data_IF_140396344951
#
_entry.id   IF_140396344951
#
_cell.length_a   1.000
_cell.length_b   1.000
_cell.length_c   1.000
_cell.angle_alpha   90.00
_cell.angle_beta   90.00
_cell.angle_gamma   90.00
#
_symmetry.space_group_name_H-M   'P 1'
#
loop_
_entity.id
_entity.type
_entity.pdbx_description
1 polymer ?
#
# COMPACT_ATOMS: atom_id res chain seq x y z
N UNK A 1 43.59 -23.78 -7.85
CA UNK A 1 43.26 -23.17 -9.15
C UNK A 1 42.32 -23.74 -9.56
N UNK A 2 41.50 -24.80 -9.85
CA UNK A 2 40.49 -25.68 -9.98
C UNK A 2 39.11 -24.99 -9.53
N UNK A 3 39.83 -24.77 -7.82
CA UNK A 3 38.08 -24.76 -7.11
C UNK A 3 38.19 -23.18 -6.89
N UNK A 4 38.94 -22.19 -7.51
CA UNK A 4 38.44 -21.01 -7.62
C UNK A 4 37.61 -20.22 -8.58
N UNK A 5 37.50 -21.02 -9.52
CA UNK A 5 36.96 -21.20 -10.91
C UNK A 5 35.09 -21.88 -10.55
N UNK A 6 35.18 -22.45 -9.75
CA UNK A 6 33.55 -23.33 -9.36
C UNK A 6 32.95 -22.34 -8.42
N UNK A 7 33.77 -21.23 -7.32
CA UNK A 7 33.44 -20.74 -6.13
C UNK A 7 32.77 -19.21 -6.79
N UNK A 8 33.28 -19.23 -7.83
CA UNK A 8 33.33 -17.58 -8.83
C UNK A 8 31.34 -18.02 -9.77
N UNK A 9 31.55 -19.31 -10.16
CA UNK A 9 30.21 -19.82 -10.74
C UNK A 9 29.12 -19.97 -9.65
N UNK A 10 29.30 -20.07 -8.28
CA UNK A 10 28.22 -20.00 -7.69
C UNK A 10 27.67 -18.57 -6.78
N UNK A 11 28.67 -17.51 -7.39
CA UNK A 11 28.75 -15.80 -7.07
C UNK A 11 28.12 -15.68 -8.41
N UNK A 12 28.22 -16.02 -9.72
CA UNK A 12 27.49 -15.50 -10.73
C UNK A 12 25.93 -15.98 -10.95
N UNK A 13 25.98 -17.68 -10.47
CA UNK A 13 24.44 -18.49 -10.48
C UNK A 13 23.75 -17.66 -9.31
N UNK A 14 23.26 -17.03 -8.90
CA UNK A 14 22.78 -16.55 -7.54
C UNK A 14 21.48 -17.16 -7.71
N UNK A 15 20.60 -17.34 -6.54
CA UNK A 15 19.73 -18.41 -6.58
C UNK A 15 18.36 -17.75 -6.98
N UNK A 16 18.19 -18.85 -8.22
CA UNK A 16 16.66 -17.93 -8.67
C UNK A 16 15.81 -18.21 -7.88
N UNK A 17 14.95 -17.04 -8.15
CA UNK A 17 13.58 -17.23 -7.21
C UNK A 17 12.36 -17.52 -7.89
N UNK A 18 12.02 -18.19 -7.53
CA UNK A 18 10.74 -18.79 -8.04
C UNK A 18 9.93 -18.02 -8.65
N UNK A 19 8.92 -18.76 -9.74
CA UNK A 19 7.93 -17.30 -10.08
C UNK A 19 7.12 -17.56 -9.39
N UNK A 20 6.55 -17.88 -8.47
CA UNK A 20 5.46 -18.51 -7.25
C UNK A 20 5.96 -16.93 -6.91
N UNK A 21 7.07 -17.03 -5.89
CA UNK A 21 7.05 -15.64 -5.01
C UNK A 21 7.12 -14.47 -6.08
N UNK A 22 7.85 -14.43 -7.35
CA UNK A 22 7.72 -13.00 -8.35
C UNK A 22 6.46 -12.81 -8.66
N UNK A 23 5.22 -13.68 -8.54
CA UNK A 23 3.96 -13.55 -8.74
C UNK A 23 3.14 -13.21 -7.82
N UNK A 24 3.78 -13.63 -6.66
CA UNK A 24 2.87 -13.18 -5.00
C UNK A 24 3.31 -11.85 -5.05
N UNK A 25 4.66 -11.19 -4.91
CA UNK A 25 5.31 -9.70 -4.81
C UNK A 25 4.63 -9.21 -5.97
N UNK A 26 4.36 -9.30 -7.26
CA UNK A 26 3.58 -8.65 -8.70
C UNK A 26 1.82 -8.26 -7.63
N UNK A 27 1.18 -9.61 -6.98
CA UNK A 27 -0.28 -9.07 -6.35
C UNK A 27 -0.31 -8.05 -5.36
N UNK A 28 0.82 -8.24 -4.73
CA UNK A 28 0.86 -7.13 -3.95
C UNK A 28 1.26 -5.99 -4.28
N UNK A 29 1.98 -5.85 -5.28
CA UNK A 29 1.76 -4.66 -6.02
C UNK A 29 1.04 -3.95 -7.12
N UNK A 30 -0.09 -4.93 -7.78
CA UNK A 30 -1.24 -4.39 -7.97
C UNK A 30 -2.22 -4.19 -7.21
N UNK A 31 -2.55 -4.63 -5.79
CA UNK A 31 -2.72 -4.52 -4.65
C UNK A 31 -2.71 -2.87 -4.19
N UNK A 32 -1.56 -2.77 -4.01
CA UNK A 32 -0.80 -1.42 -3.69
C UNK A 32 -1.17 -0.23 -5.04
N UNK A 33 -0.82 -0.68 -6.27
CA UNK A 33 -1.28 0.41 -7.32
C UNK A 33 -2.79 0.41 -7.00
N UNK A 34 -3.84 -0.08 -7.14
CA UNK A 34 -5.06 0.21 -7.21
C UNK A 34 -5.17 0.69 -5.77
N UNK A 35 -4.77 0.81 -4.84
CA UNK A 35 -5.39 1.52 -3.61
C UNK A 35 -5.08 2.84 -3.45
N UNK A 36 -3.53 3.06 -4.11
CA UNK A 36 -2.92 4.17 -3.91
C UNK A 36 -3.55 5.08 -5.24
N UNK A 37 -3.98 4.23 -6.48
CA UNK A 37 -4.84 4.86 -7.60
C UNK A 37 -5.88 5.32 -7.27
N UNK A 38 -6.81 4.87 -6.18
CA UNK A 38 -7.85 5.42 -5.96
C UNK A 38 -8.21 6.17 -5.23
N UNK A 39 -7.06 6.38 -4.01
CA UNK A 39 -6.92 7.42 -2.99
C UNK A 39 -6.20 8.40 -3.76
N UNK A 40 -5.46 8.76 -4.24
CA UNK A 40 -5.18 10.06 -5.43
C UNK A 40 -6.00 10.40 -6.35
N UNK A 41 -7.11 9.21 -7.21
CA UNK A 41 -7.26 10.34 -7.94
C UNK A 41 -8.67 10.35 -7.51
N UNK A 42 -9.53 10.14 -6.63
CA UNK A 42 -10.83 10.06 -5.96
C UNK A 42 -11.10 11.00 -4.81
N UNK A 43 -10.07 10.88 -3.86
CA UNK A 43 -10.06 12.12 -2.94
C UNK A 43 -10.50 12.77 -3.08
N UNK A 44 -10.30 14.17 -3.94
CA UNK A 44 -10.68 15.25 -3.90
C UNK A 44 -12.31 15.38 -4.46
N UNK A 45 -12.69 14.56 -5.51
CA UNK A 45 -13.92 14.72 -5.72
C UNK A 45 -15.08 13.68 -4.81
N UNK A 46 -14.77 13.07 -3.90
CA UNK A 46 -15.71 12.45 -3.22
C UNK A 46 -15.75 13.45 -2.14
N UNK A 47 -14.38 13.57 -1.26
CA UNK A 47 -14.62 14.88 -0.24
C UNK A 47 -14.81 16.14 -0.71
N UNK A 48 -14.98 16.95 -1.75
CA UNK A 48 -15.43 18.01 -1.99
C UNK A 48 -16.85 18.16 -3.02
N UNK A 49 -16.84 17.16 -3.60
CA UNK A 49 -18.10 17.20 -4.43
C UNK A 49 -19.09 16.35 -3.71
N UNK A 50 -19.19 15.43 -3.41
CA UNK A 50 -20.25 14.28 -2.33
C UNK A 50 -20.09 14.32 -1.03
N UNK A 51 -19.27 14.45 -0.46
CA UNK A 51 -19.12 14.87 1.15
C UNK A 51 -19.49 16.31 1.57
N UNK A 52 -19.06 17.16 0.50
CA UNK A 52 -19.65 18.63 0.48
C UNK A 52 -18.32 19.41 1.89
N UNK A 53 -17.57 18.87 2.13
CA UNK A 53 -16.80 19.37 3.20
C UNK A 53 -16.52 21.01 2.24
N UNK A 54 -16.00 21.96 3.12
CA UNK A 54 -15.57 23.28 3.02
C UNK A 54 -13.99 22.75 2.76
N UNK A 55 -13.66 23.49 1.23
CA UNK A 55 -12.43 23.89 0.60
C UNK A 55 -11.26 23.93 1.31
N UNK A 56 -11.49 25.09 2.40
CA UNK A 56 -10.17 26.05 3.36
C UNK A 56 -10.44 24.58 4.23
N UNK A 57 -11.36 24.27 4.31
CA UNK A 57 -10.64 22.40 6.03
C UNK A 57 -10.13 21.69 5.53
N UNK A 58 -10.84 21.19 3.71
CA UNK A 58 -9.75 20.10 3.19
C UNK A 58 -8.51 20.79 2.83
N UNK A 59 -7.90 21.78 2.75
CA UNK A 59 -7.03 21.96 2.04
C UNK A 59 -6.23 22.24 3.81
N UNK A 60 -6.78 22.78 4.83
CA UNK A 60 -5.87 22.50 6.18
C UNK A 60 -5.37 20.98 6.36
N UNK A 61 -6.90 19.79 5.86
CA UNK A 61 -6.44 18.76 5.97
C UNK A 61 -5.30 18.07 5.24
N UNK A 62 -4.69 18.74 4.52
CA UNK A 62 -3.67 18.08 3.41
C UNK A 62 -2.36 18.85 3.63
N UNK A 63 -2.56 20.00 4.76
CA UNK A 63 -1.27 20.92 5.00
C UNK A 63 -0.83 19.74 6.18
N UNK A 64 -1.88 19.14 7.14
CA UNK A 64 -2.00 18.45 8.75
C UNK A 64 -1.31 16.95 7.88
N UNK A 65 -1.92 16.35 6.95
CA UNK A 65 -1.11 15.26 6.22
C UNK A 65 0.03 15.18 6.26
N UNK A 66 0.55 16.21 5.05
CA UNK A 66 1.88 16.22 4.59
C UNK A 66 3.03 16.45 5.31
N UNK A 67 2.43 17.02 6.49
CA UNK A 67 3.15 17.19 8.55
C UNK A 67 3.68 15.82 8.63
N UNK A 68 2.30 15.30 8.86
CA UNK A 68 2.62 13.80 9.67
C UNK A 68 2.79 12.97 8.43
N UNK A 69 2.79 12.69 6.77
CA UNK A 69 3.62 11.98 6.40
C UNK A 69 4.88 12.03 6.20
N UNK A 70 5.45 13.20 6.14
CA UNK A 70 7.35 13.94 6.50
C UNK A 70 7.58 12.95 7.81
N UNK A 71 6.85 13.20 8.63
CA UNK A 71 7.20 12.31 10.14
C UNK A 71 7.44 11.60 10.56
N UNK A 72 5.93 10.36 9.90
CA UNK A 72 5.73 9.36 9.65
C UNK A 72 6.80 8.13 8.63
N UNK A 73 7.73 9.04 7.63
CA UNK A 73 8.81 8.34 7.16
C UNK A 73 9.89 8.44 7.65
N UNK A 74 9.89 9.32 8.71
CA UNK A 74 11.44 9.95 9.19
C UNK A 74 11.54 8.27 10.28
N UNK A 75 10.07 8.43 11.12
CA UNK A 75 9.76 7.64 12.49
C UNK A 75 10.05 6.14 11.62
N UNK A 76 9.46 5.70 10.83
CA UNK A 76 9.98 4.27 10.41
C UNK A 76 11.03 3.86 9.62
N UNK A 77 10.94 4.94 8.59
CA UNK A 77 12.80 4.77 8.40
C UNK A 77 13.63 4.19 9.59
N UNK A 78 13.53 4.79 10.43
CA UNK A 78 14.24 4.62 12.07
C UNK A 78 14.44 3.24 12.53
N UNK A 79 12.82 2.90 12.44
CA UNK A 79 12.45 1.61 13.02
C UNK A 79 12.32 0.35 12.42
N UNK A 80 12.04 0.85 11.03
CA UNK A 80 12.07 -0.63 10.32
C UNK A 80 13.61 -1.09 9.67
N UNK A 81 14.46 0.06 9.69
CA UNK A 81 15.82 -1.09 9.84
C UNK A 81 16.56 -1.94 10.79
N UNK A 82 15.70 -1.73 12.66
CA UNK A 82 16.17 -2.28 13.67
C UNK A 82 15.30 -3.49 13.89
N UNK A 83 14.56 -3.61 13.25
CA UNK A 83 13.13 -4.95 13.81
C UNK A 83 14.29 -5.98 13.43
N UNK A 84 14.64 -6.89 14.41
CA UNK A 84 15.07 -8.00 14.15
C UNK A 84 13.70 -9.40 14.65
N UNK A 85 13.27 -9.75 13.75
CA UNK A 85 12.01 -11.13 14.45
C UNK A 85 12.69 -12.29 13.31
N UNK A 86 12.12 -13.40 14.14
CA UNK A 86 11.82 -14.68 13.79
C UNK A 86 11.18 -14.59 12.27
N UNK A 87 10.27 -13.97 12.00
CA UNK A 87 9.34 -13.90 10.82
C UNK A 87 10.69 -13.09 9.48
N UNK A 88 11.37 -12.79 10.20
CA UNK A 88 11.99 -11.60 9.20
C UNK A 88 12.10 -10.07 9.57
N UNK A 89 12.77 -9.51 8.74
CA UNK A 89 12.82 -8.03 8.92
C UNK A 89 11.43 -6.90 8.48
N UNK A 90 10.87 -7.34 7.69
CA UNK A 90 10.42 -6.86 6.55
C UNK A 90 8.62 -7.27 6.79
N UNK A 91 8.72 -8.91 7.15
CA UNK A 91 7.39 -9.79 7.07
C UNK A 91 6.47 -9.36 8.17
N UNK A 92 6.99 -9.30 9.32
CA UNK A 92 5.61 -8.93 10.63
C UNK A 92 5.08 -7.76 10.06
N UNK A 93 5.77 -6.18 9.35
CA UNK A 93 4.96 -5.49 9.46
C UNK A 93 3.89 -5.61 8.25
N UNK A 94 4.22 -6.68 7.42
CA UNK A 94 3.68 -6.52 6.20
C UNK A 94 2.28 -7.39 6.62
N UNK A 95 2.18 -8.53 7.31
CA UNK A 95 1.44 -9.01 7.83
C UNK A 95 0.73 -8.50 8.79
N UNK A 96 0.84 -7.89 10.19
CA UNK A 96 0.03 -7.44 10.97
C UNK A 96 -0.21 -5.82 10.53
N UNK A 97 0.16 -5.54 9.42
CA UNK A 97 -0.40 -4.11 8.82
C UNK A 97 -1.42 -3.82 8.12
N UNK A 98 -1.03 -5.49 7.19
CA UNK A 98 -2.32 -5.54 6.14
C UNK A 98 -3.77 -5.44 6.53
N UNK A 99 -4.39 -5.69 7.73
CA UNK A 99 -5.50 -6.00 8.32
C UNK A 99 -5.81 -4.52 8.59
N UNK A 100 -4.72 -3.84 9.36
CA UNK A 100 -4.97 -2.15 9.25
C UNK A 100 -5.02 -1.48 8.13
N UNK A 101 -4.11 -1.46 7.78
CA UNK A 101 -4.07 -0.80 6.31
C UNK A 101 -5.37 -0.94 5.40
N UNK A 102 -6.00 -2.16 5.44
CA UNK A 102 -7.23 -2.45 4.39
C UNK A 102 -8.31 -1.42 5.15
N UNK A 103 -8.03 -1.61 6.68
CA UNK A 103 -9.62 -1.01 7.53
C UNK A 103 -9.37 0.33 7.30
N UNK A 104 -8.07 0.97 7.14
CA UNK A 104 -8.10 2.66 7.32
C UNK A 104 -7.94 3.30 5.80
N UNK A 105 -8.20 2.12 4.90
CA UNK A 105 -8.78 2.07 3.28
C UNK A 105 -10.29 2.52 3.46
N UNK A 106 -11.05 1.30 4.14
CA UNK A 106 -11.90 1.33 4.38
C UNK A 106 -12.76 2.41 4.77
N UNK A 107 -12.20 2.92 6.07
CA UNK A 107 -12.71 4.22 6.68
C UNK A 107 -12.53 5.39 6.04
N UNK A 108 -11.54 5.31 5.21
CA UNK A 108 -11.46 6.68 4.61
C UNK A 108 -12.80 6.78 3.69
N UNK A 109 -13.08 5.97 3.13
CA UNK A 109 -14.47 6.20 2.55
C UNK A 109 -16.23 6.21 2.98
N UNK A 110 -16.09 6.11 4.34
CA UNK A 110 -17.15 5.74 4.98
C UNK A 110 -17.33 6.87 5.68
N UNK A 111 -18.84 7.72 6.07
CA UNK A 111 -18.91 8.74 7.00
C UNK A 111 -19.20 8.36 8.18
N UNK A 112 -18.49 9.00 9.57
CA UNK A 112 -18.68 8.44 10.47
C UNK A 112 -20.20 9.56 10.64
N UNK A 113 -20.54 9.31 12.22
CA UNK A 113 -22.25 9.50 12.69
C UNK A 113 -21.84 10.96 12.37
N UNK A 114 -22.59 12.03 11.82
CA UNK A 114 -22.64 13.63 11.37
C UNK A 114 -21.84 14.10 10.63
N UNK A 115 -20.84 13.03 9.69
CA UNK A 115 -20.64 13.63 8.73
C UNK A 115 -20.86 12.81 6.95
N UNK A 116 -22.33 12.58 6.67
CA UNK A 116 -22.81 12.17 6.33
C UNK A 116 -22.87 13.40 4.82
N UNK A 117 -22.87 12.69 3.25
CA UNK A 117 -22.97 13.33 2.31
C UNK A 117 -24.21 14.50 1.58
N UNK A 118 -23.56 15.50 1.34
CA UNK A 118 -25.29 16.17 1.33
C UNK A 118 -25.06 17.48 1.28
N UNK A 119 -24.92 18.42 2.46
CA UNK A 119 -24.90 18.93 2.92
C UNK A 119 -23.59 20.14 3.04
N UNK A 120 -23.42 20.69 2.63
CA UNK A 120 -22.23 22.15 2.78
C UNK A 120 -22.08 22.63 4.20
N UNK A 121 -23.21 23.09 4.59
CA UNK A 121 -23.87 23.96 5.80
C UNK A 121 -24.03 23.06 7.12
N UNK A 122 -24.07 21.66 6.96
CA UNK A 122 -24.27 20.88 8.48
C UNK A 122 -22.59 20.28 8.63
N UNK A 123 -22.37 19.77 9.65
CA UNK A 123 -21.34 18.66 10.32
C UNK A 123 -19.97 18.84 9.37
N UNK A 124 -19.38 20.19 9.35
CA UNK A 124 -18.04 20.67 8.47
C UNK A 124 -16.91 20.01 9.72
N UNK A 125 -17.07 20.62 10.68
CA UNK A 125 -16.05 20.05 11.78
C UNK A 125 -16.08 18.77 11.79
N UNK A 126 -16.76 18.03 12.05
CA UNK A 126 -17.28 16.24 12.58
C UNK A 126 -16.24 15.68 10.84
N UNK A 127 -16.53 16.49 9.58
CA UNK A 127 -16.51 16.13 8.35
C UNK A 127 -14.60 16.56 8.19
N UNK A 128 -14.19 17.55 8.87
CA UNK A 128 -12.89 17.43 9.15
C UNK A 128 -12.06 16.86 9.95
N UNK A 129 -12.83 16.48 10.99
CA UNK A 129 -12.37 15.84 12.11
C UNK A 129 -11.55 14.29 11.58
N UNK A 130 -12.94 13.82 11.10
CA UNK A 130 -12.59 12.73 10.04
C UNK A 130 -12.17 12.61 9.08
N UNK A 131 -11.74 13.34 8.30
CA UNK A 131 -11.07 13.24 7.33
C UNK A 131 -9.49 13.17 7.10
N UNK A 132 -9.02 14.19 8.57
CA UNK A 132 -7.61 14.16 9.28
C UNK A 132 -7.19 13.05 10.06
N UNK A 133 -8.29 12.31 10.46
CA UNK A 133 -7.84 10.93 11.19
C UNK A 133 -7.50 9.97 10.63
N UNK A 134 -8.62 10.10 9.32
CA UNK A 134 -8.51 8.98 8.12
C UNK A 134 -7.31 9.24 7.36
N UNK A 135 -6.84 10.55 7.27
CA UNK A 135 -5.28 10.41 7.23
C UNK A 135 -4.30 10.09 7.37
N UNK A 136 -4.17 10.22 8.57
CA UNK A 136 -3.59 9.78 9.88
C UNK A 136 -3.57 8.46 9.89
N UNK A 137 -4.36 7.38 9.92
CA UNK A 137 -4.65 6.31 9.75
C UNK A 137 -4.51 5.65 9.16
N UNK A 138 -5.08 6.18 7.59
CA UNK A 138 -4.19 5.46 6.07
C UNK A 138 -2.87 5.43 6.11
N UNK A 139 -2.33 6.70 5.88
CA UNK A 139 -0.50 7.09 5.95
C UNK A 139 0.07 6.45 7.16
N UNK A 140 -0.20 6.36 8.35
CA UNK A 140 0.36 5.38 9.13
C UNK A 140 1.09 3.71 8.80
N UNK A 141 -0.61 3.29 8.65
CA UNK A 141 -0.24 2.24 8.33
C UNK A 141 -0.11 1.93 6.93
N UNK A 142 -0.13 2.76 5.71
CA UNK A 142 0.04 2.53 4.28
C UNK A 142 1.80 2.81 4.58
N UNK A 143 2.99 3.79 5.14
CA UNK A 143 3.87 4.41 5.06
C UNK A 143 4.46 2.62 5.71
N UNK A 144 3.60 2.12 6.86
CA UNK A 144 4.04 0.75 7.59
C UNK A 144 4.76 -0.38 6.86
N UNK A 145 3.23 -0.84 5.77
CA UNK A 145 2.95 -1.99 4.93
C UNK A 145 4.37 -1.61 3.79
N UNK A 146 4.21 -0.59 2.87
CA UNK A 146 4.97 -0.28 2.14
C UNK A 146 6.03 -0.01 2.29
N UNK A 147 6.86 0.74 2.91
CA UNK A 147 8.10 1.08 2.77
C UNK A 147 8.52 -0.68 3.29
N UNK A 148 8.00 -1.40 4.08
CA UNK A 148 8.83 -2.37 4.42
C UNK A 148 8.45 -3.62 3.19
N UNK A 149 7.50 -3.33 2.30
CA UNK A 149 6.90 -4.12 0.74
C UNK A 149 8.13 -3.82 -0.45
N UNK A 150 8.21 -2.39 -0.45
CA UNK A 150 9.28 -1.93 -1.65
C UNK A 150 10.54 -2.18 -1.27
N UNK A 151 11.06 -2.64 0.01
CA UNK A 151 11.89 -3.09 0.93
C UNK A 151 12.22 -4.83 0.19
N UNK A 152 11.12 -5.35 -0.27
CA UNK A 152 11.49 -6.84 -0.50
C UNK A 152 12.40 -7.23 -1.29
N UNK A 153 12.68 -6.35 -2.36
CA UNK A 153 13.30 -7.13 -3.72
C UNK A 153 14.78 -7.18 -3.61
N UNK A 154 15.55 -6.74 -2.41
CA UNK A 154 16.70 -6.61 -2.12
C UNK A 154 16.91 -8.30 -1.32
N UNK A 155 15.92 -8.36 -0.42
CA UNK A 155 15.61 -9.38 0.74
C UNK A 155 15.13 -10.59 -0.21
N UNK A 156 14.91 -10.80 -1.33
CA UNK A 156 14.49 -12.01 -2.12
C UNK A 156 15.51 -12.33 -2.77
N UNK A 157 16.46 -11.76 -3.78
CA UNK A 157 17.54 -12.37 -4.33
C UNK A 157 18.78 -11.03 -4.28
N UNK A 158 19.88 -11.73 -4.31
CA UNK A 158 21.47 -10.94 -4.58
C UNK A 158 21.51 -10.64 -5.59
N UNK A 159 20.99 -11.48 -6.74
CA UNK A 159 21.35 -11.19 -8.00
C UNK A 159 20.94 -10.62 -8.85
N UNK A 160 21.78 -9.68 -9.79
CA UNK A 160 21.34 -8.73 -11.01
C UNK A 160 19.62 -8.92 -11.79
N UNK A 161 20.24 -10.00 -12.17
CA UNK A 161 19.36 -10.52 -13.10
C UNK A 161 18.02 -11.04 -12.88
N UNK A 162 18.34 -11.76 -11.33
CA UNK A 162 17.06 -11.73 -10.98
C UNK A 162 15.94 -10.74 -10.76
N UNK A 163 16.61 -9.91 -9.63
CA UNK A 163 15.94 -8.73 -9.55
C UNK A 163 15.90 -7.84 -10.59
N UNK A 164 16.23 -7.08 -11.71
CA UNK A 164 15.40 -7.43 -12.79
C UNK A 164 14.61 -8.16 -13.42
N UNK A 165 14.43 -8.92 -13.21
CA UNK A 165 12.92 -10.12 -13.36
C UNK A 165 12.16 -10.39 -12.39
N UNK A 166 12.36 -9.57 -10.91
CA UNK A 166 11.24 -8.93 -10.38
C UNK A 166 10.74 -8.07 -10.39
N UNK A 167 11.32 -6.80 -11.14
CA UNK A 167 11.45 -5.40 -11.46
C UNK A 167 10.09 -5.48 -12.74
N UNK A 168 10.52 -6.47 -13.57
CA UNK A 168 9.75 -6.56 -14.59
C UNK A 168 7.87 -7.73 -14.19
N UNK A 169 7.89 -8.19 -12.88
CA UNK A 169 7.09 -8.35 -12.63
C UNK A 169 5.76 -7.24 -12.20
N UNK A 170 6.62 -6.33 -10.99
CA UNK A 170 6.51 -4.96 -10.47
C UNK A 170 6.03 -4.38 -11.80
N UNK A 171 6.58 -4.10 -12.78
CA UNK A 171 5.89 -3.18 -13.89
C UNK A 171 4.88 -3.88 -14.40
N UNK A 172 4.12 -5.46 -14.76
CA UNK A 172 3.51 -5.67 -15.46
C UNK A 172 2.26 -5.52 -14.41
N UNK A 173 2.46 -5.85 -13.31
CA UNK A 173 1.30 -5.70 -12.33
C UNK A 173 0.92 -4.18 -11.60
N UNK A 174 2.08 -3.72 -11.91
CA UNK A 174 1.21 -1.70 -11.64
C UNK A 174 0.63 -1.37 -13.28
N UNK A 175 0.93 -1.63 -14.49
CA UNK A 175 -0.21 -1.59 -15.53
C UNK A 175 -1.04 -1.60 -15.50
N UNK A 176 -1.75 -3.48 -14.77
CA UNK A 176 -2.96 -3.63 -14.72
C UNK A 176 -3.41 -3.35 -13.92
N UNK A 177 -3.00 -3.06 -12.46
CA UNK A 177 -3.12 -2.21 -11.44
C UNK A 177 -4.18 -0.47 -11.55
N UNK A 178 -2.89 0.23 -12.68
CA UNK A 178 -3.61 1.49 -13.16
C UNK A 178 -4.42 1.09 -14.14
N UNK A 179 -4.62 0.19 -14.79
CA UNK A 179 -5.54 0.08 -15.86
C UNK A 179 -7.50 -0.37 -15.01
N UNK A 180 -6.79 -1.04 -13.97
CA UNK A 180 -8.17 -1.55 -12.98
C UNK A 180 -8.63 0.12 -12.24
N UNK A 181 -8.10 0.80 -12.06
CA UNK A 181 -7.77 2.36 -11.24
C UNK A 181 -9.22 3.00 -12.23
N UNK A 182 -9.03 3.02 -13.46
CA UNK A 182 -9.57 4.03 -14.52
C UNK A 182 -11.66 2.86 -14.47
N UNK A 183 -11.75 1.87 -13.87
CA UNK A 183 -13.09 1.39 -14.04
C UNK A 183 -13.91 2.32 -12.54
N UNK A 184 -12.79 2.94 -12.20
CA UNK A 184 -13.78 3.28 -10.53
C UNK A 184 -15.05 4.83 -11.00
N UNK A 185 -14.86 5.68 -12.05
CA UNK A 185 -15.60 6.76 -12.60
C UNK A 185 -16.67 5.82 -12.70
N UNK A 186 -16.82 4.41 -14.21
CA UNK A 186 -18.18 3.92 -13.77
C UNK A 186 -18.57 3.51 -12.68
N UNK A 187 -17.91 3.09 -11.80
CA UNK A 187 -18.25 2.30 -10.36
C UNK A 187 -19.22 3.62 -9.62
N UNK A 188 -18.74 4.71 -9.49
CA UNK A 188 -19.37 6.15 -8.85
C UNK A 188 -20.33 6.43 -9.66
N UNK A 189 -20.63 6.12 -11.41
CA UNK A 189 -22.01 6.58 -11.89
C UNK A 189 -22.86 5.96 -11.67
N UNK A 190 -23.00 4.26 -10.61
CA UNK A 190 -23.88 3.52 -9.98
C UNK A 190 -24.47 3.78 -8.97
N UNK A 191 -23.46 5.02 -8.28
CA UNK A 191 -23.68 6.02 -7.01
C UNK A 191 -23.01 5.72 -5.59
N UNK A 192 -22.69 6.17 -4.97
CA UNK A 192 -21.83 5.67 -3.65
C UNK A 192 -22.01 4.57 -2.76
N UNK A 193 -23.64 4.18 -2.98
CA UNK A 193 -22.98 2.95 -2.20
C UNK A 193 -22.89 1.52 -3.03
N UNK A 194 -23.05 1.29 -4.65
CA UNK A 194 -21.69 0.63 -5.52
C UNK A 194 -20.31 1.26 -5.50
N UNK A 195 -19.81 2.53 -4.72
CA UNK A 195 -18.35 2.19 -5.16
C UNK A 195 -17.97 1.88 -3.41
N UNK A 196 -18.81 2.32 -2.68
CA UNK A 196 -18.88 1.97 -1.08
C UNK A 196 -18.37 0.02 -0.64
N UNK A 197 -19.21 -0.69 -1.63
CA UNK A 197 -19.54 -1.69 -1.66
C UNK A 197 -17.80 -2.36 -2.53
N UNK A 198 -17.69 -1.12 -3.68
CA UNK A 198 -16.79 -2.03 -4.15
C UNK A 198 -15.16 -1.33 -3.56
N UNK A 199 -15.06 -0.29 -2.71
CA UNK A 199 -14.18 0.00 -1.64
C UNK A 199 -13.93 -1.01 -0.54
N UNK A 200 -14.83 -1.97 -0.35
CA UNK A 200 -15.17 -2.90 0.78
C UNK A 200 -13.91 -4.06 0.37
N UNK A 201 -14.61 -4.46 -1.08
CA UNK A 201 -13.82 -5.54 -2.30
C UNK A 201 -12.46 -5.45 -2.30
N UNK A 202 -12.17 -4.10 -2.55
CA UNK A 202 -10.88 -3.64 -2.76
C UNK A 202 -9.78 -3.43 -1.85
N UNK A 203 -10.17 -3.21 -0.32
CA UNK A 203 -9.44 -3.38 1.32
C UNK A 203 -9.50 -5.13 1.27
N UNK A 204 -10.81 -5.70 0.81
CA UNK A 204 -10.07 -7.50 1.54
C UNK A 204 -9.43 -7.89 0.26
N UNK A 205 -9.42 -7.27 -0.83
CA UNK A 205 -8.24 -7.99 -1.87
C UNK A 205 -6.95 -7.45 -1.28
N UNK A 206 -7.05 -6.49 -0.74
CA UNK A 206 -5.50 -5.75 -1.00
C UNK A 206 -4.68 -6.48 0.49
N UNK A 207 -5.66 -6.78 1.73
CA UNK A 207 -5.84 -7.39 2.79
C UNK A 207 -4.79 -8.95 2.32
N UNK A 208 -5.98 -10.00 2.01
CA UNK A 208 -5.51 -11.05 1.35
C UNK A 208 -4.15 -10.84 0.23
N UNK A 209 -3.90 -10.06 -0.74
CA UNK A 209 -2.59 -9.54 -1.48
C UNK A 209 -1.73 -9.61 -0.43
N UNK A 210 -1.42 -8.90 0.45
CA UNK A 210 -0.32 -8.47 1.39
C UNK A 210 -0.48 -9.68 2.37
N UNK A 211 -1.37 -10.38 2.90
CA UNK A 211 -1.06 -11.63 3.34
C UNK A 211 -0.38 -12.79 2.78
N UNK A 212 -1.09 -12.88 1.27
CA UNK A 212 -0.44 -13.76 -0.03
C UNK A 212 1.00 -13.57 -0.12
N UNK A 213 1.67 -12.52 -0.13
CA UNK A 213 3.36 -11.71 0.02
C UNK A 213 3.70 -12.32 1.39
N UNK A 214 2.93 -11.66 2.28
CA UNK A 214 3.62 -12.36 3.32
C UNK A 214 3.83 -13.78 4.20
N UNK A 215 3.13 -15.04 3.39
CA UNK A 215 3.50 -16.32 3.76
C UNK A 215 4.13 -17.07 2.50
N UNK A 216 4.12 -16.60 1.15
CA UNK A 216 4.65 -17.06 -0.14
C UNK A 216 5.92 -16.15 -0.14
N UNK A 217 6.41 -15.19 -0.03
CA UNK A 217 7.26 -14.93 -0.44
C UNK A 217 8.42 -15.05 1.42
N UNK A 218 9.39 -15.73 0.45
CA UNK A 218 10.63 -15.85 1.96
C UNK A 218 11.82 -14.69 1.72
N UNK A 219 12.11 -14.31 3.23
CA UNK A 219 13.09 -13.37 2.97
C UNK A 219 14.79 -14.01 3.01
N UNK A 220 15.61 -14.21 2.39
CA UNK A 220 16.67 -15.12 2.28
C UNK A 220 17.75 -14.40 3.30
N UNK A 221 18.17 -15.05 4.43
CA UNK A 221 18.39 -14.37 5.84
C UNK A 221 20.29 -14.37 5.48
N UNK A 222 20.89 -14.40 4.70
CA UNK A 222 22.13 -14.06 4.25
C UNK A 222 22.72 -13.04 3.64
N UNK A 223 21.68 -11.60 4.38
CA UNK A 223 21.91 -10.37 3.79
C UNK A 223 22.38 -9.73 4.79
N UNK A 224 23.17 -10.25 6.23
CA UNK A 224 24.00 -9.59 7.18
C UNK A 224 25.29 -10.22 7.50
#
# INVERSE_FOLDING_TARGET
MDNDMDSSNYLIKGHKVPTKEKTYFGIGVLANTIIVGVFTLYLLDYYINIVKIRYDLFIIANIIYLIWNTLNDIVFGYYGDRTRTKLGRRMPYIRYGAPFFALAFIIFWFPFPGSEPGNLQSGQIIKFIQLVFAYIFFDTTLTLVILSFVALPPEMTESTKERTSISLYRTIFTIIGGATTLIVPIIMSFGINAFRIFVIFLGIFCMSSYLIVSYGVKERKNLY
#
